data_IF_132062449248
#
_entry.id   IF_132062449248
#
_cell.length_a   1.000
_cell.length_b   1.000
_cell.length_c   1.000
_cell.angle_alpha   90.00
_cell.angle_beta   90.00
_cell.angle_gamma   90.00
#
_symmetry.space_group_name_H-M   'P 1'
#
loop_
_entity.id
_entity.type
_entity.pdbx_description
1 polymer ?
#
# COMPACT_ATOMS: atom_id res chain seq x y z
N UNK A 1 21.00 7.15 -2.10
CA UNK A 1 20.86 7.31 -3.63
C UNK A 1 19.49 6.34 -3.72
N UNK A 2 19.45 5.13 -3.34
CA UNK A 2 19.20 3.64 -3.97
C UNK A 2 17.29 3.96 -3.16
N UNK A 3 17.64 4.47 -2.53
CA UNK A 3 16.43 4.40 -1.18
C UNK A 3 14.93 5.02 -2.13
N UNK A 4 15.99 6.73 -2.83
CA UNK A 4 15.15 7.42 -3.91
C UNK A 4 14.23 6.67 -4.49
N UNK A 5 15.07 5.70 -5.49
CA UNK A 5 14.87 4.69 -6.22
C UNK A 5 14.04 3.89 -6.16
N UNK A 6 14.08 3.17 -4.99
CA UNK A 6 12.82 2.58 -4.16
C UNK A 6 11.83 2.83 -4.06
N UNK A 7 11.55 4.46 -3.81
CA UNK A 7 10.49 4.95 -3.05
C UNK A 7 9.54 5.36 -4.37
N UNK A 8 10.45 5.80 -5.55
CA UNK A 8 9.66 5.81 -6.44
C UNK A 8 8.81 4.34 -7.22
N UNK A 9 9.85 3.27 -7.04
CA UNK A 9 9.15 1.98 -7.50
C UNK A 9 8.05 1.78 -6.65
N UNK A 10 7.63 1.42 -5.31
CA UNK A 10 6.84 1.74 -4.94
C UNK A 10 5.62 2.19 -5.20
N UNK A 11 5.69 3.58 -5.03
CA UNK A 11 4.65 4.30 -5.70
C UNK A 11 4.17 4.10 -7.00
N UNK A 12 5.21 3.95 -7.86
CA UNK A 12 4.86 3.63 -9.58
C UNK A 12 3.97 1.82 -9.21
N UNK A 13 4.45 0.57 -8.44
CA UNK A 13 4.03 -0.42 -8.14
C UNK A 13 2.49 -0.26 -7.67
N UNK A 14 2.18 0.19 -6.56
CA UNK A 14 1.06 0.40 -5.88
C UNK A 14 0.15 0.99 -6.67
N UNK A 15 0.48 2.23 -7.20
CA UNK A 15 -0.01 3.17 -8.34
C UNK A 15 -0.80 1.97 -9.40
N UNK A 16 0.21 0.98 -10.37
CA UNK A 16 -0.30 0.44 -11.42
C UNK A 16 -1.28 -0.60 -10.74
N UNK A 17 -1.64 -1.05 -9.63
CA UNK A 17 -1.95 -2.11 -8.76
C UNK A 17 -3.82 -1.61 -8.26
N UNK A 18 -3.28 -0.25 -8.14
CA UNK A 18 -4.54 0.57 -7.66
C UNK A 18 -5.52 0.83 -9.22
N UNK A 19 -4.56 1.06 -10.26
CA UNK A 19 -5.32 1.55 -11.18
C UNK A 19 -5.88 0.61 -12.13
N UNK A 20 -4.77 -1.01 -11.92
CA UNK A 20 -5.57 -2.49 -12.64
C UNK A 20 -6.74 -2.43 -11.71
N UNK A 21 -7.04 -2.52 -9.88
CA UNK A 21 -7.98 -2.72 -9.45
C UNK A 21 -9.18 -1.84 -9.52
N UNK A 22 -8.53 -0.90 -10.02
CA UNK A 22 -10.26 -0.08 -10.38
C UNK A 22 -10.52 -0.44 -11.53
N UNK A 23 -9.92 -0.85 -12.50
CA UNK A 23 -10.58 -1.64 -13.71
C UNK A 23 -11.07 -2.87 -13.68
N UNK A 24 -10.63 -3.48 -12.46
CA UNK A 24 -11.33 -4.79 -12.17
C UNK A 24 -12.57 -4.86 -11.40
N UNK A 25 -12.61 -3.28 -10.49
CA UNK A 25 -13.80 -3.16 -9.48
C UNK A 25 -14.79 -2.20 -9.77
N UNK A 26 -14.79 -2.00 -11.45
CA UNK A 26 -15.53 -0.54 -11.69
C UNK A 26 -16.82 -0.81 -11.53
N UNK A 27 -17.51 -2.11 -11.16
CA UNK A 27 -19.07 -2.36 -11.06
C UNK A 27 -19.43 -2.02 -9.50
N UNK A 28 -18.48 -2.08 -9.09
CA UNK A 28 -18.58 -1.71 -7.50
C UNK A 28 -18.55 0.06 -7.09
N UNK A 29 -19.08 0.42 -6.47
CA UNK A 29 -18.87 1.86 -5.51
C UNK A 29 -18.46 1.70 -4.69
N UNK A 30 -18.32 0.95 -3.78
CA UNK A 30 -17.59 0.68 -2.64
C UNK A 30 -16.92 -0.47 -1.93
N UNK A 31 -15.54 -0.46 -1.72
CA UNK A 31 -14.91 -1.30 -1.06
C UNK A 31 -14.85 -1.85 0.15
N UNK A 32 -15.14 -3.01 0.54
CA UNK A 32 -14.38 -3.61 1.84
C UNK A 32 -13.03 -2.80 1.93
N UNK A 33 -12.68 -2.73 3.46
CA UNK A 33 -11.94 -1.62 4.20
C UNK A 33 -11.38 -2.70 5.36
N UNK A 34 -12.72 -3.32 6.22
CA UNK A 34 -12.29 -4.44 7.13
C UNK A 34 -13.05 -5.63 7.05
N UNK A 35 -12.83 -6.30 7.68
CA UNK A 35 -13.38 -7.37 7.86
C UNK A 35 -13.06 -8.49 9.45
N UNK A 36 -14.13 -8.36 10.17
CA UNK A 36 -14.39 -9.45 11.63
C UNK A 36 -13.66 -11.23 10.87
N UNK A 37 -12.93 -11.32 12.02
CA UNK A 37 -12.50 -12.81 12.37
C UNK A 37 -12.99 -13.91 11.43
N UNK A 38 -15.27 -13.37 11.94
CA UNK A 38 -15.19 -14.47 10.71
C UNK A 38 -15.14 -14.46 9.30
N UNK A 39 -14.61 -13.49 8.74
CA UNK A 39 -14.90 -12.71 7.00
C UNK A 39 -15.52 -11.37 7.16
N UNK A 40 -16.99 -11.36 8.02
CA UNK A 40 -17.89 -10.02 7.79
C UNK A 40 -16.91 -9.09 7.32
N UNK A 41 -17.75 -8.15 6.59
CA UNK A 41 -17.35 -6.37 6.23
C UNK A 41 -17.71 -5.84 7.16
N UNK A 42 -16.75 -5.34 8.33
CA UNK A 42 -17.37 -4.65 8.94
C UNK A 42 -17.33 -3.02 8.65
N UNK A 43 -16.30 -3.03 8.08
CA UNK A 43 -16.46 -1.10 6.87
C UNK A 43 -15.98 -1.36 5.55
N UNK A 44 -16.42 -0.44 5.15
CA UNK A 44 -16.26 -0.15 3.62
C UNK A 44 -16.58 1.33 3.09
N UNK A 45 -15.05 1.54 1.96
CA UNK A 45 -15.76 3.10 1.62
C UNK A 45 -15.46 3.28 -0.14
N UNK A 46 -15.78 4.14 -0.14
CA UNK A 46 -15.64 4.91 -1.80
C UNK A 46 -14.37 4.10 -2.25
N UNK A 47 -14.89 3.18 -3.57
CA UNK A 47 -13.91 2.48 -4.57
C UNK A 47 -12.57 3.70 -4.57
N UNK A 48 -12.58 4.94 -5.01
CA UNK A 48 -11.59 5.69 -5.00
C UNK A 48 -10.74 6.08 -3.55
N UNK A 49 -11.20 6.11 -2.40
CA UNK A 49 -10.57 6.05 -1.16
C UNK A 49 -9.96 4.64 -0.58
N UNK A 50 -10.69 3.88 -1.07
CA UNK A 50 -10.19 2.20 -1.01
C UNK A 50 -9.06 2.13 -1.21
N UNK A 51 -8.99 2.49 -2.99
CA UNK A 51 -7.40 1.69 -3.65
C UNK A 51 -6.44 2.92 -3.46
N UNK A 52 -6.77 4.19 -3.11
CA UNK A 52 -6.09 5.59 -2.95
C UNK A 52 -4.64 5.10 -1.43
N UNK A 53 -6.13 4.79 -0.67
CA UNK A 53 -4.98 4.20 0.86
C UNK A 53 -4.44 4.20 0.97
N UNK A 54 -3.71 2.85 0.83
CA UNK A 54 -2.46 2.30 0.76
C UNK A 54 -1.34 2.97 0.29
N UNK A 55 -1.37 3.33 -1.27
CA UNK A 55 -0.81 4.74 -1.75
C UNK A 55 -0.36 5.54 -0.77
N UNK A 56 -1.12 6.53 -0.33
CA UNK A 56 -1.09 7.34 0.22
C UNK A 56 -0.44 7.20 1.29
N UNK A 57 -1.00 6.19 2.14
CA UNK A 57 -0.03 5.63 4.10
C UNK A 57 1.58 5.41 3.22
N UNK A 58 1.73 4.66 2.20
CA UNK A 58 3.37 4.18 1.98
C UNK A 58 4.19 5.28 1.36
N UNK A 59 3.65 6.42 0.82
CA UNK A 59 4.06 7.76 0.89
C UNK A 59 4.30 8.60 2.16
N UNK A 60 3.60 8.34 2.91
CA UNK A 60 3.43 9.62 4.02
C UNK A 60 4.57 8.64 4.53
N UNK A 61 4.46 7.22 5.36
CA UNK A 61 5.02 6.71 5.84
C UNK A 61 7.18 6.84 5.41
N UNK A 62 6.96 6.32 3.82
CA UNK A 62 8.13 6.42 3.57
C UNK A 62 9.22 7.98 3.34
N UNK A 63 7.82 9.20 3.26
CA UNK A 63 8.53 10.50 3.48
C UNK A 63 8.85 10.74 4.60
N UNK A 64 8.30 10.17 5.77
CA UNK A 64 8.83 10.71 7.32
C UNK A 64 10.20 9.76 7.75
N UNK A 65 10.14 7.97 7.39
CA UNK A 65 11.00 7.77 7.56
C UNK A 65 12.43 8.16 6.90
N UNK A 66 12.22 8.56 5.59
CA UNK A 66 13.18 9.64 4.91
C UNK A 66 13.73 10.36 5.63
N UNK A 67 12.84 11.09 6.04
CA UNK A 67 13.60 12.67 6.63
C UNK A 67 14.13 12.19 8.29
N UNK A 68 13.65 11.28 9.29
CA UNK A 68 14.49 10.42 9.97
C UNK A 68 15.80 10.23 10.05
N UNK A 69 15.97 9.43 8.42
CA UNK A 69 17.25 8.80 8.26
C UNK A 69 17.65 9.77 7.83
N UNK A 70 17.29 10.74 7.14
CA UNK A 70 18.50 12.41 6.74
C UNK A 70 18.96 12.89 8.18
N UNK A 71 17.83 13.25 9.03
CA UNK A 71 18.68 14.28 10.08
C UNK A 71 18.83 12.86 11.06
N UNK A 72 19.12 11.83 10.88
CA UNK A 72 20.31 11.54 11.75
C UNK A 72 21.48 10.65 11.05
N UNK A 73 21.92 11.51 9.62
CA UNK A 73 22.99 10.75 8.51
C UNK A 73 22.76 9.48 8.54
N UNK A 74 21.72 8.83 8.51
CA UNK A 74 21.49 7.13 8.09
C UNK A 74 21.64 6.67 6.94
N UNK A 75 21.06 7.89 5.84
CA UNK A 75 20.39 7.51 4.67
C UNK A 75 21.63 7.35 3.80
N UNK A 76 21.60 6.03 3.14
CA UNK A 76 22.15 5.59 2.25
C UNK A 76 23.45 4.28 3.27
N UNK A 77 22.99 4.11 4.30
CA UNK A 77 23.60 3.07 4.90
C UNK A 77 22.99 1.61 4.73
N UNK A 78 23.43 0.41 4.34
CA UNK A 78 23.02 -0.53 4.53
C UNK A 78 21.65 -0.76 5.15
N UNK A 79 21.42 -0.77 6.54
CA UNK A 79 20.66 -0.65 7.11
C UNK A 79 19.42 0.39 6.41
N UNK A 80 19.32 1.43 6.58
CA UNK A 80 18.86 2.29 5.50
C UNK A 80 17.96 1.27 4.53
N UNK A 81 18.83 1.31 3.45
CA UNK A 81 18.59 -0.13 2.17
C UNK A 81 17.77 -1.14 2.78
N UNK A 82 18.17 -1.73 3.45
CA UNK A 82 17.35 -2.91 4.20
C UNK A 82 16.05 -2.38 4.69
N UNK A 83 15.93 -1.41 5.58
CA UNK A 83 15.03 -1.05 6.14
C UNK A 83 13.47 -0.06 5.25
N UNK A 84 14.15 0.54 4.17
CA UNK A 84 13.12 1.35 3.22
C UNK A 84 12.77 -0.36 2.45
N UNK A 85 13.24 -1.19 1.52
CA UNK A 85 13.20 -2.04 0.96
C UNK A 85 12.02 -3.49 1.82
N UNK A 86 12.57 -3.36 3.03
CA UNK A 86 11.68 -4.40 3.50
C UNK A 86 9.79 -3.65 3.72
N UNK A 87 10.48 -2.30 4.31
CA UNK A 87 9.02 -1.37 4.48
C UNK A 87 8.03 -1.64 3.27
N UNK A 88 8.95 -1.37 1.76
CA UNK A 88 7.91 -1.21 0.89
C UNK A 88 7.34 -2.26 0.65
N UNK A 89 8.19 -3.78 0.77
CA UNK A 89 8.15 -4.98 0.87
C UNK A 89 6.59 -5.36 0.83
N UNK A 90 6.45 -4.78 1.97
CA UNK A 90 5.20 -5.34 3.32
C UNK A 90 3.60 -4.54 2.68
N UNK A 91 3.96 -2.93 2.64
CA UNK A 91 2.98 -2.11 1.64
C UNK A 91 2.59 -3.05 0.04
N UNK A 92 3.46 -3.67 -0.71
CA UNK A 92 2.79 -4.26 -1.51
C UNK A 92 2.36 -5.20 -0.90
N UNK A 93 3.07 -6.34 -0.26
CA UNK A 93 1.97 -7.27 0.16
C UNK A 93 0.85 -7.47 1.07
N UNK A 94 0.21 -6.04 2.02
CA UNK A 94 -0.56 -5.85 2.47
C UNK A 94 -2.02 -5.20 1.42
N UNK A 95 -0.84 -4.10 0.40
CA UNK A 95 -2.19 -3.95 -0.64
C UNK A 95 -2.80 -4.83 -1.51
N UNK A 96 -1.86 -6.03 -2.04
CA UNK A 96 -1.87 -7.77 -2.60
C UNK A 96 -3.11 -8.28 -1.79
N UNK A 97 -3.10 -8.60 -0.26
CA UNK A 97 -3.46 -8.90 0.24
C UNK A 97 -4.84 -8.77 0.17
N UNK A 98 -5.04 -7.25 0.59
CA UNK A 98 -6.16 -6.29 0.57
C UNK A 98 -6.92 -6.76 -0.41
N UNK A 99 -6.71 -6.75 -1.89
CA UNK A 99 -7.18 -7.21 -3.41
C UNK A 99 -7.51 -8.65 -3.31
N UNK A 100 -7.17 -9.72 -2.55
CA UNK A 100 -7.42 -10.82 -2.29
C UNK A 100 -8.37 -10.87 -1.62
N UNK A 101 -8.75 -10.09 -0.43
CA UNK A 101 -9.77 -10.38 0.34
C UNK A 101 -11.08 -9.55 -0.05
N UNK A 102 -11.18 -8.69 -0.97
CA UNK A 102 -11.96 -8.14 -1.54
C UNK A 102 -12.24 -9.48 -2.57
N UNK A 103 -11.78 -9.86 -3.27
CA UNK A 103 -12.10 -10.67 -4.61
C UNK A 103 -12.73 -11.94 -3.36
N UNK A 104 -12.16 -12.18 -2.34
CA UNK A 104 -12.62 -13.47 -1.79
C UNK A 104 -14.15 -13.09 -1.21
N UNK A 105 -14.59 -11.96 -0.65
CA UNK A 105 -15.74 -11.63 0.09
C UNK A 105 -16.60 -11.33 -1.35
N UNK A 106 -16.50 -10.69 -2.69
CA UNK A 106 -17.29 -10.89 -3.44
C UNK A 106 -17.43 -12.05 -4.47
N UNK A 107 -16.79 -12.91 -4.39
CA UNK A 107 -17.12 -14.37 -4.53
C UNK A 107 -17.92 -15.77 -3.51
N UNK A 108 -17.92 -15.00 -2.22
CA UNK A 108 -19.24 -15.36 -1.62
C UNK A 108 -20.69 -15.04 -1.45
#
# INVERSE_FOLDING_TARGET
MFEVAIFVCLIAVLGGMSLWANRQFSMLERLPMQWSLTGKVNWSASRRIALMFTPILATVTLAYIGMTLSASGALGSKASFVTVTAISGCFVGVHALHFYLISRTLRR
#
